data_IF_361440049103
#
_entry.id   IF_361440049103
#
_cell.length_a   1.000
_cell.length_b   1.000
_cell.length_c   1.000
_cell.angle_alpha   90.00
_cell.angle_beta   90.00
_cell.angle_gamma   90.00
#
_symmetry.space_group_name_H-M   'P 1'
#
loop_
_entity.id
_entity.type
_entity.pdbx_description
1 polymer ?
#
# COMPACT_ATOMS: atom_id res chain seq x y z
N UNK A 1 3.39 11.45 0.33
CA UNK A 1 2.55 11.87 0.68
C UNK A 1 1.82 12.18 2.18
N UNK A 2 1.22 13.26 2.59
CA UNK A 2 0.67 13.69 3.90
C UNK A 2 -1.12 13.44 3.79
N UNK A 3 -1.63 12.77 4.71
CA UNK A 3 -3.30 12.70 4.45
C UNK A 3 -3.73 12.70 5.84
N UNK A 4 -4.62 13.93 5.80
CA UNK A 4 -5.16 14.47 7.06
C UNK A 4 -6.23 13.47 7.61
N UNK A 5 -6.58 13.73 8.97
CA UNK A 5 -7.93 12.81 9.31
C UNK A 5 -8.02 11.93 9.07
N UNK A 6 -7.15 11.01 9.27
CA UNK A 6 -7.30 9.31 9.13
C UNK A 6 -7.39 8.78 9.83
N UNK A 7 -8.67 8.07 9.79
CA UNK A 7 -9.23 6.80 11.17
C UNK A 7 -9.27 5.61 10.64
N UNK A 8 -8.74 5.62 9.25
CA UNK A 8 -9.08 3.86 8.81
C UNK A 8 -8.12 3.77 7.58
N UNK A 9 -6.99 3.08 8.00
CA UNK A 9 -5.75 2.18 6.27
C UNK A 9 -6.41 1.07 5.71
N UNK A 10 -6.88 1.13 4.75
CA UNK A 10 -6.81 -0.30 3.72
C UNK A 10 -5.96 -0.41 3.09
N UNK A 11 -5.10 -1.29 2.94
CA UNK A 11 -3.86 -1.57 2.23
C UNK A 11 -4.13 -3.24 1.51
N UNK A 12 -3.96 -3.18 0.42
CA UNK A 12 -4.12 -4.09 -0.55
C UNK A 12 -3.13 -4.24 -1.75
N UNK A 13 -2.12 -5.21 -1.47
CA UNK A 13 -0.88 -5.41 -1.85
C UNK A 13 -1.02 -6.59 -2.77
N UNK A 14 -0.47 -6.94 -2.91
CA UNK A 14 0.11 -8.38 -4.22
C UNK A 14 1.48 -9.15 -4.22
N UNK A 15 2.30 -8.07 -4.97
CA UNK A 15 3.56 -8.47 -4.55
C UNK A 15 4.80 -7.23 -3.82
N UNK A 16 4.15 -6.32 -3.50
CA UNK A 16 4.57 -5.85 -2.85
C UNK A 16 5.18 -5.82 -1.47
N UNK A 17 6.03 -4.98 -0.45
CA UNK A 17 6.51 -4.52 0.28
C UNK A 17 5.96 -4.02 1.04
N UNK A 18 5.19 -3.84 2.46
CA UNK A 18 4.72 -2.71 3.23
C UNK A 18 5.42 -2.39 4.71
N UNK A 19 5.80 -1.65 5.12
CA UNK A 19 5.92 -1.16 6.52
C UNK A 19 5.02 -0.16 6.62
N UNK A 20 4.54 -0.70 8.01
CA UNK A 20 3.43 0.30 8.49
C UNK A 20 3.87 0.57 10.01
N UNK A 21 4.32 1.86 10.32
CA UNK A 21 4.64 2.15 11.75
C UNK A 21 3.17 3.38 12.63
N UNK A 22 3.22 3.39 13.70
CA UNK A 22 2.44 3.92 14.28
C UNK A 22 3.70 5.07 15.27
N UNK A 23 2.79 6.53 15.11
CA UNK A 23 3.68 7.67 15.20
C UNK A 23 2.53 8.62 16.05
N UNK A 24 3.23 9.27 16.69
CA UNK A 24 2.72 10.58 17.74
C UNK A 24 1.83 11.96 16.94
N UNK A 25 1.87 11.98 15.38
CA UNK A 25 1.34 12.91 14.36
C UNK A 25 -0.48 12.22 14.19
N UNK A 26 -0.84 13.57 13.87
CA UNK A 26 -2.15 13.33 13.65
C UNK A 26 -2.50 13.40 11.88
N UNK A 27 -2.08 13.17 11.22
CA UNK A 27 -2.01 12.68 9.85
C UNK A 27 -1.09 11.41 9.70
N UNK A 28 -1.30 11.13 8.23
CA UNK A 28 -0.86 9.90 7.91
C UNK A 28 0.12 10.28 6.49
N UNK A 29 1.05 9.79 6.53
CA UNK A 29 2.37 9.83 6.03
C UNK A 29 2.89 8.70 4.97
N UNK A 30 2.31 8.67 3.79
CA UNK A 30 3.05 7.43 2.62
C UNK A 30 4.19 7.40 1.63
N UNK A 31 4.87 7.24 2.24
CA UNK A 31 5.92 6.56 0.82
C UNK A 31 5.92 5.83 0.40
N UNK A 32 6.69 5.62 -0.85
CA UNK A 32 6.64 4.40 -1.81
C UNK A 32 7.48 4.81 -2.96
N UNK A 33 8.22 3.40 -3.43
CA UNK A 33 9.12 3.22 -4.42
C UNK A 33 8.31 2.10 -5.32
N UNK A 34 8.41 2.39 -6.56
CA UNK A 34 7.84 1.09 -7.90
C UNK A 34 9.26 0.47 -8.34
N UNK A 35 9.14 -0.80 -8.20
CA UNK A 35 9.99 -1.44 -9.41
C UNK A 35 9.36 -2.42 -10.45
N UNK A 36 9.72 -2.02 -11.51
CA UNK A 36 9.25 -2.68 -12.55
C UNK A 36 7.54 -2.50 -13.09
N UNK A 37 7.14 -3.02 -13.74
CA UNK A 37 5.46 -2.70 -14.29
C UNK A 37 4.69 -2.72 -13.11
N UNK A 38 4.39 -1.88 -12.24
CA UNK A 38 3.56 -1.96 -11.22
C UNK A 38 2.91 -0.42 -10.80
N UNK A 39 1.70 -0.53 -10.49
CA UNK A 39 1.12 0.88 -10.57
C UNK A 39 0.46 1.10 -9.05
N UNK A 40 0.49 1.74 -8.13
CA UNK A 40 0.28 2.12 -6.66
C UNK A 40 -0.30 2.82 -7.09
N UNK A 41 -1.54 2.79 -6.31
CA UNK A 41 -2.74 3.98 -5.88
C UNK A 41 -3.37 3.86 -4.73
N UNK A 42 -3.09 5.64 -4.33
CA UNK A 42 -3.42 6.27 -2.76
C UNK A 42 -4.57 7.30 -3.13
N UNK A 43 -5.48 6.81 -2.65
CA UNK A 43 -6.93 7.28 -2.42
C UNK A 43 -7.08 8.08 -1.13
N UNK A 44 -7.61 8.73 -0.47
CA UNK A 44 -8.30 9.28 0.46
C UNK A 44 -10.03 9.46 -0.11
N UNK A 45 -10.57 8.59 0.99
CA UNK A 45 -12.06 7.87 1.18
C UNK A 45 -12.88 8.59 2.49
N UNK A 46 -12.90 10.38 2.68
CA UNK A 46 -13.30 10.87 3.82
C UNK A 46 -12.53 10.28 4.96
N UNK A 47 -12.27 9.93 5.88
CA UNK A 47 -11.39 9.22 6.60
C UNK A 47 -10.61 8.07 6.75
N UNK A 48 -11.14 7.54 5.72
CA UNK A 48 -10.53 6.04 4.84
C UNK A 48 -9.38 6.50 3.99
N UNK A 49 -7.66 6.13 4.35
CA UNK A 49 -6.78 6.32 3.42
C UNK A 49 -6.88 4.68 2.71
N UNK A 50 -6.94 4.50 1.34
CA UNK A 50 -7.33 3.10 0.62
C UNK A 50 -5.39 3.24 -0.47
N UNK A 51 -4.60 2.00 -0.07
CA UNK A 51 -3.65 2.10 -1.10
C UNK A 51 -3.44 0.45 -1.69
N UNK A 52 -3.52 0.82 -2.84
CA UNK A 52 -3.54 -0.42 -3.63
C UNK A 52 -2.41 -0.66 -4.27
N UNK A 53 -1.84 -1.85 -4.43
CA UNK A 53 -0.56 -2.17 -5.26
C UNK A 53 -1.09 -3.13 -6.56
N UNK A 54 -1.42 -2.40 -7.85
CA UNK A 54 -1.68 -3.59 -8.72
C UNK A 54 -0.62 -3.11 -10.19
N UNK A 55 -0.39 -5.03 -10.70
CA UNK A 55 0.93 -4.81 -12.02
C UNK A 55 -0.12 -4.09 -13.02
N UNK A 56 0.64 -3.34 -13.79
CA UNK A 56 0.59 -2.76 -14.56
C UNK A 56 0.11 -3.61 -16.11
N UNK A 57 -1.14 -3.86 -16.45
CA UNK A 57 -1.59 -5.03 -17.69
C UNK A 57 -2.50 -5.66 -17.33
N UNK A 58 -3.54 -5.42 -17.89
CA UNK A 58 -4.91 -6.79 -17.72
C UNK A 58 -4.30 -7.94 -17.82
N UNK A 59 -5.23 -8.57 -16.62
CA UNK A 59 -4.48 -10.21 -16.27
C UNK A 59 -5.10 -11.58 -17.06
N UNK A 60 -4.05 -11.65 -18.32
CA UNK A 60 -4.40 -13.07 -18.52
C UNK A 60 -2.86 -14.14 -18.35
N UNK A 61 -1.98 -13.38 -17.88
CA UNK A 61 -1.02 -14.55 -16.94
C UNK A 61 -0.16 -13.52 -16.00
N UNK A 62 -0.42 -13.60 -14.92
CA UNK A 62 0.25 -13.86 -13.47
C UNK A 62 1.57 -14.34 -13.62
N UNK A 63 2.15 -14.88 -14.51
CA UNK A 63 3.59 -15.37 -14.28
C UNK A 63 4.62 -14.56 -14.91
N UNK A 64 4.67 -13.45 -15.49
CA UNK A 64 5.58 -13.19 -15.87
C UNK A 64 6.01 -11.33 -15.67
N UNK A 65 5.53 -10.66 -14.75
CA UNK A 65 5.59 -9.38 -14.24
C UNK A 65 6.22 -9.13 -13.24
N UNK A 66 7.63 -9.08 -13.09
CA UNK A 66 8.82 -8.77 -12.14
C UNK A 66 8.27 -7.27 -11.24
N UNK A 67 7.51 -6.35 -11.51
CA UNK A 67 6.81 -5.22 -10.81
C UNK A 67 6.28 -5.61 -9.35
N UNK A 68 6.83 -4.85 -8.36
CA UNK A 68 6.55 -4.67 -6.89
C UNK A 68 6.87 -3.28 -6.64
N UNK A 69 6.29 -2.88 -5.57
CA UNK A 69 6.51 -1.39 -4.77
C UNK A 69 6.85 -1.87 -3.50
N UNK A 70 7.58 -0.97 -2.92
CA UNK A 70 8.36 -0.44 -1.44
C UNK A 70 7.15 0.21 -0.86
N UNK A 71 6.38 -0.18 -0.05
CA UNK A 71 5.62 1.23 0.67
C UNK A 71 5.35 1.10 1.83
N UNK A 72 5.59 2.03 2.55
CA UNK A 72 5.85 2.57 4.40
C UNK A 72 5.02 3.50 4.14
N UNK A 73 4.26 3.27 5.57
CA UNK A 73 3.55 4.11 5.91
C UNK A 73 3.64 4.29 7.74
N UNK A 74 3.44 5.86 7.86
CA UNK A 74 3.16 6.16 9.32
C UNK A 74 1.91 7.02 9.50
N UNK A 75 1.70 6.32 10.60
CA UNK A 75 -0.17 6.04 10.66
C UNK A 75 -0.20 6.92 12.09
N UNK A 76 -1.19 7.74 12.53
CA UNK A 76 -1.67 8.03 13.49
C UNK A 76 -1.91 6.76 14.71
N UNK A 77 -1.18 6.67 15.95
CA UNK A 77 -1.42 5.63 16.70
C UNK A 77 -3.27 5.21 17.08
N UNK A 78 -3.90 6.27 16.60
CA UNK A 78 -5.27 5.75 16.76
C UNK A 78 -5.83 5.68 15.13
N UNK A 79 -5.60 5.29 14.48
CA UNK A 79 -5.62 4.76 13.21
C UNK A 79 -6.06 3.58 13.32
N UNK A 80 -7.30 2.81 12.79
CA UNK A 80 -7.43 1.25 12.94
C UNK A 80 -6.58 0.74 11.19
N UNK A 81 -5.85 -0.38 11.40
CA UNK A 81 -5.54 -0.77 9.84
C UNK A 81 -5.93 -2.25 9.77
N UNK A 82 -6.46 -2.06 8.69
CA UNK A 82 -6.94 -3.10 7.85
C UNK A 82 -5.89 -3.49 6.31
N UNK A 83 -5.02 -4.45 6.73
CA UNK A 83 -4.07 -5.08 5.70
C UNK A 83 -4.50 -6.28 4.95
N UNK A 84 -4.78 -6.52 3.71
CA UNK A 84 -5.15 -7.77 2.80
C UNK A 84 -3.93 -7.47 2.10
N UNK A 85 -2.84 -8.40 2.87
CA UNK A 85 -1.76 -8.82 1.80
C UNK A 85 -2.31 -10.42 0.90
N UNK A 86 -2.07 -10.54 -0.68
CA UNK A 86 -2.84 -11.82 -1.14
C UNK A 86 -1.08 -12.18 -1.46
N UNK A 87 -1.17 -13.06 -0.30
CA UNK A 87 0.82 -13.60 -0.52
C UNK A 87 0.41 -14.66 -1.80
N UNK A 88 1.29 -14.20 -2.68
CA UNK A 88 2.08 -15.26 -3.84
C UNK A 88 3.10 -15.43 -3.26
N UNK A 89 3.57 -16.38 -2.52
CA UNK A 89 4.81 -16.70 -2.46
C UNK A 89 5.81 -16.23 -3.18
N UNK A 90 7.07 -15.35 -2.46
CA UNK A 90 8.18 -14.91 -3.29
C UNK A 90 9.00 -16.41 -3.63
N UNK A 91 9.58 -15.86 -4.99
CA UNK A 91 10.68 -17.18 -5.14
C UNK A 91 12.15 -16.95 -4.63
N UNK A 92 12.27 -18.32 -3.60
CA UNK A 92 13.37 -17.88 -3.27
C UNK A 92 14.48 -18.78 -4.63
#
# INVERSE_FOLDING_TARGET
MIYENVKKVEIKVVNGVITIEGWDENFAEVDYTVHGEVEVIIEQLEDKLVIEEKPKGMPLNLRNKSGWAKIEIMIPKSAVIAAKNVNGTPPG
#
